data_IF_532943899265
#
_entry.id   IF_532943899265
#
_cell.length_a   1.000
_cell.length_b   1.000
_cell.length_c   1.000
_cell.angle_alpha   90.00
_cell.angle_beta   90.00
_cell.angle_gamma   90.00
#
_symmetry.space_group_name_H-M   'P 1'
#
loop_
_entity.id
_entity.type
_entity.pdbx_description
1 polymer ?
#
# COMPACT_ATOMS: atom_id res chain seq x y z
N UNK A 1 -19.37 17.56 6.05
CA UNK A 1 -19.72 17.65 3.88
C UNK A 1 -20.02 15.94 3.33
N UNK A 2 -21.14 15.72 3.01
CA UNK A 2 -21.65 14.35 2.84
C UNK A 2 -20.85 14.02 1.16
N UNK A 3 -20.59 15.05 0.34
CA UNK A 3 -19.82 14.46 -0.51
C UNK A 3 -17.94 13.86 -0.67
N UNK A 4 -17.57 14.41 0.61
CA UNK A 4 -16.49 13.53 1.17
C UNK A 4 -16.67 12.58 1.77
N UNK A 5 -17.80 12.15 2.68
CA UNK A 5 -18.55 11.05 3.12
C UNK A 5 -18.50 9.85 2.67
N UNK A 6 -19.15 10.11 0.99
CA UNK A 6 -19.51 9.51 -0.31
C UNK A 6 -18.26 9.46 -0.88
N UNK A 7 -17.09 9.72 -1.24
CA UNK A 7 -15.95 9.62 -1.85
C UNK A 7 -14.98 9.00 -0.89
N UNK A 8 -14.96 9.04 0.57
CA UNK A 8 -14.42 8.13 1.42
C UNK A 8 -15.33 7.23 1.63
N UNK A 9 -16.21 6.05 1.60
CA UNK A 9 -17.38 5.44 1.60
C UNK A 9 -17.06 4.52 -0.02
N UNK A 10 -16.83 5.95 -1.08
CA UNK A 10 -16.68 4.80 -2.27
C UNK A 10 -15.76 5.35 -2.96
N UNK A 11 -14.47 5.65 -2.67
CA UNK A 11 -13.29 5.85 -3.19
C UNK A 11 -13.00 4.66 -3.72
N UNK A 12 -12.33 3.86 -2.76
CA UNK A 12 -11.83 2.14 -3.14
C UNK A 12 -12.58 1.63 -4.16
N UNK A 13 -14.32 1.49 -4.34
CA UNK A 13 -14.45 0.99 -5.31
C UNK A 13 -14.17 1.79 -6.81
N UNK A 14 -13.90 3.07 -6.97
CA UNK A 14 -14.11 3.86 -8.25
C UNK A 14 -12.44 3.71 -8.50
N UNK A 15 -11.55 3.57 -7.75
CA UNK A 15 -10.32 2.93 -7.38
C UNK A 15 -9.90 1.79 -7.70
N UNK A 16 -10.48 0.49 -7.86
CA UNK A 16 -10.14 -0.75 -8.05
C UNK A 16 -9.92 -0.69 -9.40
N UNK A 17 -8.81 -1.40 -9.92
CA UNK A 17 -8.49 -1.78 -10.91
C UNK A 17 -8.23 -3.34 -10.94
N UNK A 18 -9.51 -4.02 -9.56
CA UNK A 18 -9.58 -5.26 -10.29
C UNK A 18 -10.18 -6.06 -11.22
N UNK A 19 -9.93 -6.87 -12.28
CA UNK A 19 -10.70 -7.25 -13.03
C UNK A 19 -11.17 -8.76 -12.49
N UNK A 20 -12.59 -8.76 -12.37
CA UNK A 20 -13.13 -9.97 -12.11
C UNK A 20 -13.42 -10.81 -12.76
N UNK A 21 -13.05 -12.22 -12.38
CA UNK A 21 -13.55 -13.17 -13.51
C UNK A 21 -14.59 -13.66 -13.17
N UNK A 22 -15.50 -14.19 -14.35
CA UNK A 22 -16.88 -14.46 -14.61
C UNK A 22 -16.97 -16.31 -14.73
N UNK A 23 -15.68 -16.74 -14.95
CA UNK A 23 -15.83 -18.02 -15.20
C UNK A 23 -16.85 -19.31 -14.40
N UNK A 24 -16.53 -19.11 -13.38
CA UNK A 24 -17.71 -19.72 -12.01
C UNK A 24 -19.07 -19.15 -12.96
N UNK A 25 -19.32 -18.05 -12.60
CA UNK A 25 -20.76 -17.82 -13.34
C UNK A 25 -21.32 -17.90 -14.56
N UNK A 26 -20.43 -17.71 -15.90
CA UNK A 26 -20.20 -18.76 -16.94
C UNK A 26 -20.66 -20.01 -16.99
N UNK A 27 -19.70 -20.94 -16.29
CA UNK A 27 -20.17 -22.53 -16.09
C UNK A 27 -21.91 -22.44 -15.81
N UNK A 28 -22.02 -22.15 -14.31
CA UNK A 28 -23.20 -21.91 -14.13
C UNK A 28 -24.55 -21.54 -15.07
N UNK A 29 -24.04 -20.42 -15.51
CA UNK A 29 -25.03 -20.26 -16.90
C UNK A 29 -25.34 -21.29 -18.01
N UNK A 30 -24.16 -21.65 -18.43
CA UNK A 30 -23.82 -22.80 -19.18
C UNK A 30 -24.88 -23.92 -18.80
N UNK A 31 -24.98 -24.27 -18.04
CA UNK A 31 -25.51 -25.78 -17.19
C UNK A 31 -26.93 -25.47 -16.94
N UNK A 32 -27.60 -24.04 -17.16
CA UNK A 32 -29.19 -23.96 -17.45
C UNK A 32 -29.42 -24.31 -18.01
N UNK A 33 -30.97 -25.14 -18.53
CA UNK A 33 -31.51 -24.94 -19.03
C UNK A 33 -32.34 -23.82 -19.64
N UNK A 34 -33.04 -24.05 -21.41
CA UNK A 34 -33.81 -23.00 -21.79
C UNK A 34 -34.72 -21.61 -21.30
N UNK A 35 -35.41 -22.13 -20.71
CA UNK A 35 -36.69 -21.77 -19.94
C UNK A 35 -36.02 -21.21 -18.51
N UNK A 36 -34.39 -21.34 -17.65
CA UNK A 36 -34.55 -21.04 -16.75
C UNK A 36 -33.43 -19.66 -17.14
N UNK A 37 -32.94 -19.69 -18.01
CA UNK A 37 -31.68 -19.05 -19.51
C UNK A 37 -32.57 -17.21 -19.43
N UNK A 38 -34.16 -17.97 -20.15
CA UNK A 38 -34.62 -16.72 -20.21
C UNK A 38 -35.58 -16.43 -18.98
N UNK A 39 -35.59 -16.94 -17.60
CA UNK A 39 -35.93 -16.23 -16.93
C UNK A 39 -34.92 -15.57 -15.81
N UNK A 40 -33.44 -16.02 -15.53
CA UNK A 40 -32.73 -15.79 -14.72
C UNK A 40 -31.17 -15.06 -15.83
N UNK A 41 -31.39 -14.03 -16.61
CA UNK A 41 -30.36 -13.28 -17.25
C UNK A 41 -28.84 -13.29 -15.96
N UNK A 42 -28.37 -14.11 -15.85
CA UNK A 42 -26.79 -14.18 -15.40
C UNK A 42 -25.80 -13.58 -16.48
N UNK A 43 -25.68 -13.33 -17.39
CA UNK A 43 -24.76 -13.31 -18.61
C UNK A 43 -24.68 -11.98 -18.21
N UNK A 44 -23.32 -11.56 -17.64
CA UNK A 44 -22.50 -10.48 -17.61
C UNK A 44 -22.41 -9.45 -19.18
N UNK A 45 -22.11 -10.36 -20.24
CA UNK A 45 -21.62 -9.65 -21.26
C UNK A 45 -23.09 -9.16 -22.30
N UNK A 46 -24.37 -9.64 -21.52
CA UNK A 46 -25.48 -9.15 -22.08
C UNK A 46 -25.90 -7.28 -22.33
N UNK A 47 -24.65 -7.23 -21.19
CA UNK A 47 -25.08 -5.53 -20.19
C UNK A 47 -24.28 -5.02 -21.62
N UNK A 48 -24.79 -3.77 -21.92
CA UNK A 48 -24.08 -2.50 -22.44
C UNK A 48 -23.47 -1.78 -21.38
N UNK A 49 -22.80 -1.83 -21.04
CA UNK A 49 -22.15 -1.12 -19.74
C UNK A 49 -22.00 -0.26 -19.79
N UNK A 50 -21.70 1.07 -21.41
CA UNK A 50 -21.37 2.11 -21.19
C UNK A 50 -22.59 2.78 -21.40
N UNK A 51 -23.50 2.28 -22.42
CA UNK A 51 -25.23 2.51 -22.32
C UNK A 51 -25.84 2.70 -20.85
N UNK A 52 -25.48 1.78 -19.67
CA UNK A 52 -26.08 1.58 -18.54
C UNK A 52 -25.69 2.48 -17.67
N UNK A 53 -23.71 2.96 -17.54
CA UNK A 53 -23.50 4.06 -16.81
C UNK A 53 -24.03 5.45 -17.21
N UNK A 54 -23.88 5.44 -18.72
CA UNK A 54 -24.68 6.96 -18.78
C UNK A 54 -25.82 7.26 -18.60
N UNK A 55 -26.83 6.02 -18.85
CA UNK A 55 -28.34 6.37 -19.32
C UNK A 55 -28.81 6.17 -18.57
N UNK A 56 -28.58 4.77 -17.26
CA UNK A 56 -28.77 4.81 -15.98
C UNK A 56 -28.64 5.15 -14.61
N UNK A 57 -27.42 4.70 -14.58
CA UNK A 57 -26.63 4.97 -13.24
C UNK A 57 -26.08 5.82 -13.17
N UNK A 58 -25.86 6.67 -13.94
CA UNK A 58 -25.61 8.44 -13.12
C UNK A 58 -26.23 9.23 -13.18
N UNK A 59 -27.41 8.98 -14.28
CA UNK A 59 -28.65 9.97 -14.12
C UNK A 59 -29.54 9.69 -12.62
N UNK A 60 -29.21 8.82 -12.15
CA UNK A 60 -29.92 7.67 -11.20
C UNK A 60 -29.32 8.43 -10.04
N UNK A 61 -28.05 8.26 -9.50
CA UNK A 61 -27.21 9.06 -8.81
C UNK A 61 -27.71 10.88 -8.33
N UNK A 62 -27.70 11.26 -9.43
CA UNK A 62 -28.06 12.52 -9.51
C UNK A 62 -29.07 12.94 -9.56
N UNK A 63 -30.59 12.07 -9.80
CA UNK A 63 -31.82 12.30 -9.34
C UNK A 63 -31.90 11.95 -7.97
N UNK A 64 -31.20 10.42 -7.06
CA UNK A 64 -32.04 10.12 -5.96
C UNK A 64 -30.83 10.31 -4.73
N UNK A 65 -29.55 10.81 -5.29
CA UNK A 65 -29.11 11.31 -3.99
C UNK A 65 -28.35 12.40 -4.01
N UNK A 66 -29.36 13.19 -4.51
CA UNK A 66 -28.93 14.88 -4.49
C UNK A 66 -27.72 15.51 -4.34
N UNK A 67 -26.80 14.69 -5.41
CA UNK A 67 -25.92 15.01 -5.62
C UNK A 67 -25.91 16.71 -6.50
N UNK A 68 -24.97 17.36 -6.27
CA UNK A 68 -24.70 18.63 -7.32
C UNK A 68 -24.24 18.54 -7.75
N UNK A 69 -24.01 18.67 -9.24
CA UNK A 69 -23.87 18.06 -10.54
C UNK A 69 -23.30 19.68 -10.95
N UNK A 70 -23.41 20.80 -10.44
CA UNK A 70 -22.85 22.05 -10.34
C UNK A 70 -21.26 22.00 -9.89
N UNK A 71 -19.97 22.04 -10.57
CA UNK A 71 -18.62 22.63 -9.71
C UNK A 71 -18.83 23.46 -9.11
N UNK A 72 -18.46 23.72 -8.06
CA UNK A 72 -18.29 24.90 -7.85
C UNK A 72 -16.86 25.26 -8.04
N UNK A 73 -17.09 26.71 -8.31
CA UNK A 73 -16.16 27.64 -9.18
C UNK A 73 -14.69 27.71 -8.36
N UNK A 74 -14.54 26.94 -7.61
CA UNK A 74 -13.18 27.27 -6.70
C UNK A 74 -12.47 26.03 -6.22
N UNK A 75 -12.73 24.98 -6.16
CA UNK A 75 -11.88 23.90 -5.32
C UNK A 75 -11.33 23.24 -6.05
N UNK A 76 -11.20 22.48 -7.44
CA UNK A 76 -10.91 21.84 -8.69
C UNK A 76 -9.38 22.80 -8.86
N UNK A 77 -9.58 24.62 -9.13
CA UNK A 77 -8.34 24.71 -9.67
C UNK A 77 -7.39 25.01 -8.81
N UNK A 78 -7.47 24.23 -7.47
CA UNK A 78 -6.15 24.23 -6.65
C UNK A 78 -5.26 22.98 -7.00
N UNK A 79 -6.14 21.85 -6.74
CA UNK A 79 -5.56 20.62 -7.00
C UNK A 79 -5.26 20.53 -7.95
N UNK A 80 -6.09 20.79 -9.01
CA UNK A 80 -5.59 20.57 -10.20
C UNK A 80 -4.23 21.33 -10.93
N UNK A 81 -4.20 22.52 -10.52
CA UNK A 81 -2.86 23.31 -10.16
C UNK A 81 -1.42 22.54 -9.73
N UNK A 82 -1.90 21.98 -8.64
CA UNK A 82 -0.83 21.24 -7.59
C UNK A 82 -0.40 19.86 -8.42
N UNK A 83 -1.79 19.22 -8.91
CA UNK A 83 -1.29 18.17 -9.63
C UNK A 83 -0.90 18.33 -11.00
N UNK A 84 -0.65 19.04 -11.35
CA UNK A 84 -0.01 19.53 -13.16
C UNK A 84 1.19 19.98 -12.39
N UNK A 85 1.27 20.65 -11.11
CA UNK A 85 2.80 21.57 -10.69
C UNK A 85 3.61 19.86 -10.61
N UNK A 86 2.48 18.97 -9.51
CA UNK A 86 3.66 17.81 -9.35
C UNK A 86 4.02 16.50 -10.19
N UNK A 87 3.00 16.40 -11.48
CA UNK A 87 3.22 15.85 -12.48
C UNK A 87 4.12 16.35 -13.75
N UNK A 88 4.42 17.70 -13.37
CA UNK A 88 5.29 18.46 -15.11
C UNK A 88 5.81 17.24 -15.39
N UNK A 89 6.21 17.46 -16.57
CA UNK A 89 7.26 16.34 -17.34
C UNK A 89 8.55 17.13 -17.61
N UNK A 90 8.63 18.10 -16.74
CA UNK A 90 10.17 19.03 -16.42
C UNK A 90 10.34 18.40 -15.30
N UNK A 91 10.17 17.66 -14.60
CA UNK A 91 10.83 16.96 -13.24
C UNK A 91 11.16 15.50 -13.69
N UNK A 92 12.55 15.08 -13.22
CA UNK A 92 13.40 13.96 -13.34
C UNK A 92 12.97 13.04 -12.33
N UNK A 93 12.55 13.51 -11.12
CA UNK A 93 12.98 12.89 -9.82
C UNK A 93 11.14 12.63 -9.21
N UNK A 94 11.06 11.58 -8.57
CA UNK A 94 9.70 11.63 -7.83
C UNK A 94 10.30 10.49 -6.56
N UNK A 95 10.54 11.21 -5.47
CA UNK A 95 10.41 10.30 -4.17
C UNK A 95 9.06 9.57 -3.33
N UNK A 96 9.29 8.66 -2.82
CA UNK A 96 8.15 8.30 -2.06
C UNK A 96 8.49 7.64 -0.73
N UNK A 97 7.82 7.91 -0.11
CA UNK A 97 7.61 7.34 1.27
C UNK A 97 6.87 5.82 1.07
N UNK A 98 7.38 5.00 2.47
CA UNK A 98 5.77 3.90 2.44
C UNK A 98 5.01 3.89 3.03
N UNK A 99 5.37 4.27 4.38
CA UNK A 99 4.53 4.66 6.11
C UNK A 99 3.56 5.61 5.62
N UNK A 100 2.34 5.17 6.24
CA UNK A 100 1.49 6.03 5.87
C UNK A 100 1.39 7.10 4.49
N UNK A 101 2.38 6.81 3.48
CA UNK A 101 2.29 7.66 2.28
C UNK A 101 1.33 6.54 1.30
N UNK A 102 2.08 4.99 1.18
CA UNK A 102 2.09 4.26 0.22
C UNK A 102 0.97 2.87 0.87
N UNK A 103 1.70 2.84 2.25
CA UNK A 103 0.34 1.81 2.95
C UNK A 103 0.29 2.42 4.14
N UNK A 104 -0.87 1.87 4.50
CA UNK A 104 -1.42 2.44 6.39
C UNK A 104 -0.53 1.05 7.00
N UNK A 105 0.33 0.94 7.47
CA UNK A 105 1.12 0.21 8.28
C UNK A 105 2.50 0.95 8.89
N UNK A 106 3.13 0.15 9.69
CA UNK A 106 4.68 0.68 10.11
C UNK A 106 5.64 -0.36 10.25
N UNK A 107 6.52 -0.11 10.74
CA UNK A 107 7.53 -0.85 11.30
C UNK A 107 7.35 -1.93 12.05
N UNK A 108 6.51 -1.63 12.59
CA UNK A 108 6.22 -2.80 14.35
C UNK A 108 5.45 -3.75 13.63
N UNK A 109 4.07 -3.73 12.95
CA UNK A 109 3.09 -4.12 12.39
C UNK A 109 4.02 -4.84 11.69
N UNK A 110 5.21 -4.79 10.69
CA UNK A 110 5.64 -5.87 9.74
C UNK A 110 6.50 -6.29 10.38
N UNK A 111 7.12 -6.26 11.38
CA UNK A 111 7.56 -6.89 12.31
C UNK A 111 7.37 -7.79 12.89
N UNK A 112 5.80 -7.31 13.84
CA UNK A 112 4.88 -8.49 14.36
C UNK A 112 4.37 -9.69 13.67
N UNK A 113 3.67 -9.35 11.85
CA UNK A 113 3.53 -10.00 11.23
C UNK A 113 4.42 -10.91 10.72
N UNK A 114 5.81 -10.79 10.88
CA UNK A 114 6.46 -11.65 10.86
C UNK A 114 7.28 -12.45 11.85
N UNK A 115 7.29 -11.87 13.25
CA UNK A 115 7.34 -12.82 14.46
C UNK A 115 6.09 -13.69 14.82
N UNK A 116 4.96 -13.40 14.40
CA UNK A 116 4.30 -14.29 14.86
C UNK A 116 3.44 -15.20 13.98
N UNK A 117 3.96 -15.18 12.61
CA UNK A 117 3.48 -15.86 11.73
C UNK A 117 3.31 -17.75 11.91
N UNK A 118 4.84 -17.36 12.44
CA UNK A 118 5.11 -19.13 12.75
C UNK A 118 4.68 -20.03 14.67
N UNK A 119 4.31 -19.30 14.70
CA UNK A 119 4.07 -19.35 16.62
C UNK A 119 2.44 -20.26 16.46
N UNK A 120 2.71 -20.62 17.43
CA UNK A 120 1.41 -21.39 17.90
C UNK A 120 0.47 -20.56 18.49
N UNK A 121 -0.66 -21.08 19.07
CA UNK A 121 -1.59 -19.81 19.73
C UNK A 121 -1.58 -19.25 21.11
N UNK A 122 -0.79 -20.06 21.60
CA UNK A 122 -0.31 -19.56 23.26
C UNK A 122 0.56 -18.53 22.79
N UNK A 123 1.66 -18.77 22.18
CA UNK A 123 3.27 -17.92 22.14
C UNK A 123 2.56 -16.57 21.23
N UNK A 124 1.72 -16.59 20.40
CA UNK A 124 1.28 -15.65 19.70
C UNK A 124 0.32 -14.59 20.91
N UNK A 125 -0.43 -15.37 21.93
CA UNK A 125 -1.12 -14.94 23.15
C UNK A 125 0.33 -14.14 23.90
N UNK A 126 1.21 -14.62 23.99
CA UNK A 126 2.19 -14.37 25.05
C UNK A 126 3.24 -13.38 24.23
N UNK A 127 3.35 -13.36 22.94
CA UNK A 127 3.88 -12.37 22.21
C UNK A 127 2.74 -11.13 22.30
N UNK A 128 1.95 -11.01 22.14
CA UNK A 128 0.92 -9.86 22.17
C UNK A 128 1.18 -8.98 23.54
N UNK A 129 0.68 -10.24 24.46
CA UNK A 129 0.80 -9.24 26.10
C UNK A 129 2.13 -9.01 26.25
N UNK A 130 3.51 -8.84 26.09
CA UNK A 130 4.42 -9.01 26.09
C UNK A 130 4.45 -7.55 25.05
N UNK A 131 4.66 -7.10 23.81
CA UNK A 131 4.00 -5.98 22.75
C UNK A 131 3.79 -5.25 23.38
N UNK A 132 2.69 -5.43 24.20
CA UNK A 132 1.60 -4.37 25.09
C UNK A 132 2.42 -3.90 26.19
N UNK A 133 3.16 -4.57 26.94
CA UNK A 133 3.72 -3.97 27.82
C UNK A 133 4.65 -3.36 27.67
N UNK A 134 5.34 -3.65 26.22
CA UNK A 134 6.63 -2.68 25.96
C UNK A 134 5.94 -1.55 24.98
N UNK A 135 4.75 -1.24 24.64
CA UNK A 135 4.34 -0.35 23.86
C UNK A 135 4.77 1.10 24.43
N UNK A 136 4.30 1.69 25.74
CA UNK A 136 4.36 2.45 26.29
C UNK A 136 6.06 3.31 26.01
N UNK A 137 6.89 2.18 26.26
CA UNK A 137 8.41 3.00 26.35
C UNK A 137 9.00 2.83 24.71
N UNK A 138 8.32 2.34 23.94
CA UNK A 138 8.44 2.02 22.46
C UNK A 138 8.05 3.20 21.88
N UNK A 139 7.09 3.83 22.40
CA UNK A 139 6.34 5.30 21.95
C UNK A 139 6.99 6.53 22.09
N UNK A 140 7.33 6.20 23.68
CA UNK A 140 8.43 7.50 24.52
C UNK A 140 9.70 7.17 23.55
N UNK A 141 10.30 6.38 23.28
CA UNK A 141 11.37 6.23 22.23
C UNK A 141 11.38 7.00 21.07
N UNK A 142 10.23 6.22 20.29
CA UNK A 142 9.88 6.84 18.66
C UNK A 142 9.72 8.51 18.71
N UNK A 143 9.12 9.48 19.72
CA UNK A 143 8.90 10.56 19.60
C UNK A 143 10.09 11.52 20.26
N UNK A 144 11.31 10.64 20.99
CA UNK A 144 12.65 11.02 21.05
C UNK A 144 13.09 11.21 19.97
N UNK A 145 13.67 9.57 19.59
CA UNK A 145 14.75 9.68 18.40
C UNK A 145 14.34 8.64 17.31
N UNK A 146 13.55 8.35 16.11
CA UNK A 146 13.11 7.70 15.50
C UNK A 146 14.04 7.40 15.01
N UNK A 147 15.67 7.85 14.89
CA UNK A 147 16.69 6.53 14.67
C UNK A 147 16.73 5.41 15.46
N UNK A 148 17.07 6.13 16.79
CA UNK A 148 17.33 4.94 18.04
C UNK A 148 16.46 4.05 18.29
N UNK A 149 15.27 4.61 18.04
CA UNK A 149 14.06 3.81 18.09
C UNK A 149 13.94 2.66 16.85
N UNK A 150 14.14 2.84 15.48
CA UNK A 150 14.22 1.96 14.44
C UNK A 150 15.65 1.01 15.03
N UNK A 151 16.72 1.30 15.86
CA UNK A 151 17.49 0.61 15.45
C UNK A 151 17.48 -0.48 16.80
N UNK A 152 17.22 -0.27 18.00
CA UNK A 152 16.30 -0.88 18.85
C UNK A 152 15.49 -1.99 18.70
N UNK A 153 14.80 -1.19 17.55
CA UNK A 153 13.69 -2.31 17.47
C UNK A 153 14.38 -3.88 16.36
N UNK A 154 14.93 -3.18 15.29
CA UNK A 154 15.98 -3.94 14.83
C UNK A 154 16.61 -4.48 14.91
N UNK A 155 17.31 -4.32 16.39
CA UNK A 155 17.89 -5.89 17.16
C UNK A 155 16.79 -6.92 17.09
N UNK A 156 15.81 -6.50 17.46
CA UNK A 156 15.19 -8.25 17.79
C UNK A 156 15.10 -9.09 16.61
N UNK A 157 15.66 -9.01 15.46
CA UNK A 157 15.86 -9.77 14.34
C UNK A 157 17.28 -10.52 14.43
N UNK A 158 18.23 -10.31 15.60
CA UNK A 158 19.14 -11.03 16.09
C UNK A 158 18.83 -12.55 15.87
N UNK A 159 19.65 -13.18 15.56
CA UNK A 159 19.63 -14.97 15.06
C UNK A 159 18.24 -15.53 14.60
N UNK A 160 17.46 -14.28 13.62
CA UNK A 160 16.83 -15.05 13.09
C UNK A 160 17.17 -15.15 11.51
N UNK A 161 17.24 -16.76 10.90
CA UNK A 161 17.40 -17.01 9.40
C UNK A 161 16.96 -16.41 8.55
N UNK A 162 18.13 -15.89 7.56
CA UNK A 162 17.80 -15.16 6.46
C UNK A 162 16.75 -15.94 5.70
N UNK A 163 17.27 -16.82 5.45
CA UNK A 163 16.09 -17.77 4.16
C UNK A 163 14.62 -17.65 4.24
N UNK A 164 14.28 -17.60 6.31
CA UNK A 164 12.83 -18.06 6.66
C UNK A 164 12.51 -16.24 6.47
N UNK A 165 13.13 -15.50 6.52
CA UNK A 165 12.82 -14.01 7.11
C UNK A 165 12.59 -13.39 5.33
N UNK A 166 13.09 -14.39 4.33
CA UNK A 166 12.84 -14.09 2.90
C UNK A 166 11.40 -14.77 2.33
N UNK A 167 11.35 -16.11 3.01
CA UNK A 167 10.27 -16.63 2.54
C UNK A 167 9.24 -16.04 3.21
N UNK A 168 8.96 -15.18 4.38
CA UNK A 168 8.13 -15.11 5.25
C UNK A 168 7.71 -13.39 4.50
N UNK A 169 8.73 -12.58 4.27
CA UNK A 169 8.68 -11.26 3.64
C UNK A 169 8.04 -11.35 2.45
N UNK A 170 8.09 -12.31 1.62
CA UNK A 170 7.00 -12.64 0.19
C UNK A 170 4.98 -12.65 0.63
N UNK A 171 5.53 -12.99 2.23
CA UNK A 171 3.57 -13.27 2.13
C UNK A 171 3.47 -12.00 3.20
N UNK A 172 4.27 -11.30 3.93
CA UNK A 172 4.47 -9.88 4.05
C UNK A 172 3.97 -9.04 3.03
N UNK A 173 4.78 -9.05 1.65
CA UNK A 173 4.05 -8.04 0.89
C UNK A 173 2.63 -8.73 0.48
N UNK A 174 1.76 -9.59 -0.08
CA UNK A 174 0.56 -10.08 0.00
C UNK A 174 -0.42 -9.92 1.05
N UNK A 175 0.02 -10.10 2.45
CA UNK A 175 -1.50 -10.11 3.21
C UNK A 175 -1.32 -8.77 4.12
N UNK A 176 0.05 -8.22 3.84
CA UNK A 176 0.14 -6.71 4.83
C UNK A 176 0.14 -5.45 3.53
N UNK A 177 0.96 -5.78 3.12
CA UNK A 177 1.22 -4.61 2.38
C UNK A 177 0.56 -3.88 1.36
N UNK A 178 0.08 -4.73 0.57
CA UNK A 178 -0.89 -4.62 -1.03
C UNK A 178 -2.72 -4.53 -0.19
N UNK A 179 -2.76 -5.20 0.46
CA UNK A 179 -4.21 -5.01 1.85
C UNK A 179 -4.61 -3.63 2.20
N UNK A 180 -3.00 -3.12 2.73
CA UNK A 180 -2.86 -1.21 3.07
C UNK A 180 -2.22 -1.10 2.60
N UNK A 181 -1.98 -0.96 1.02
CA UNK A 181 -1.99 0.01 -0.15
C UNK A 181 -2.93 0.70 0.05
N UNK A 182 -2.32 2.19 -0.22
CA UNK A 182 -3.01 3.30 -0.92
C UNK A 182 -2.77 3.73 -1.92
N UNK A 183 -4.02 2.92 -2.63
CA UNK A 183 -4.73 3.14 -4.50
C UNK A 183 -4.18 4.63 -4.74
N UNK A 184 -4.46 5.29 -4.35
CA UNK A 184 -4.23 6.71 -4.77
C UNK A 184 -2.41 7.09 -4.77
N UNK A 185 -1.36 6.86 -3.97
CA UNK A 185 -0.34 6.67 -3.83
C UNK A 185 0.16 5.81 -5.22
N UNK A 186 -0.05 4.05 -4.91
CA UNK A 186 0.26 3.71 -6.09
C UNK A 186 0.06 4.25 -7.59
N UNK A 187 -0.67 4.53 -7.66
CA UNK A 187 -1.45 5.42 -9.12
C UNK A 187 -0.53 6.35 -8.87
N UNK A 188 -0.58 7.45 -7.89
CA UNK A 188 0.76 8.68 -8.12
C UNK A 188 2.28 8.13 -8.71
N UNK A 189 2.93 6.69 -7.97
CA UNK A 189 4.00 6.10 -8.95
C UNK A 189 4.08 5.85 -10.32
N UNK A 190 2.64 5.28 -10.85
CA UNK A 190 2.79 4.93 -11.69
C UNK A 190 2.38 6.04 -12.82
N UNK A 191 1.82 7.41 -12.13
CA UNK A 191 1.92 8.16 -13.26
C UNK A 191 2.76 8.56 -13.35
N UNK A 192 3.90 9.29 -12.63
CA UNK A 192 5.34 9.46 -12.61
C UNK A 192 6.13 8.83 -13.79
N UNK A 193 6.28 7.74 -13.57
CA UNK A 193 6.88 6.57 -14.49
C UNK A 193 6.27 6.46 -15.70
N UNK A 194 5.36 6.87 -15.95
CA UNK A 194 4.57 6.98 -17.45
C UNK A 194 4.82 7.88 -18.16
N UNK A 195 5.09 9.41 -17.08
CA UNK A 195 6.51 10.65 -17.76
C UNK A 195 7.40 10.38 -17.64
N UNK A 196 8.07 9.72 -17.26
CA UNK A 196 9.67 8.93 -17.54
C UNK A 196 10.37 9.69 -16.05
N UNK A 197 9.64 10.12 -15.36
CA UNK A 197 10.42 10.78 -14.10
C UNK A 197 11.34 9.22 -13.00
N UNK A 198 12.20 9.08 -13.30
CA UNK A 198 12.87 8.66 -12.27
C UNK A 198 11.96 8.10 -10.56
N UNK A 199 11.76 7.10 -10.28
CA UNK A 199 11.11 6.90 -9.16
C UNK A 199 11.82 6.03 -7.84
N UNK A 200 11.93 6.84 -6.82
CA UNK A 200 12.71 6.53 -5.73
C UNK A 200 11.86 6.01 -4.70
N UNK A 201 12.07 4.97 -3.76
CA UNK A 201 10.94 4.92 -2.31
C UNK A 201 12.23 5.09 -1.48
N UNK A 202 12.04 5.75 -0.53
CA UNK A 202 12.60 6.16 0.72
C UNK A 202 12.19 5.92 1.73
N UNK A 203 12.75 4.65 2.31
CA UNK A 203 11.77 4.10 3.85
C UNK A 203 12.87 4.15 4.50
N UNK A 204 11.88 4.13 6.17
CA UNK A 204 12.70 3.91 7.34
C UNK A 204 12.47 1.42 7.55
N UNK A 205 11.85 1.29 6.83
CA UNK A 205 11.56 -0.36 6.68
C UNK A 205 13.28 -0.82 6.11
N UNK A 206 12.96 -2.30 6.57
CA UNK A 206 14.31 -3.15 5.96
C UNK A 206 14.15 -3.40 4.84
N UNK A 207 15.17 -3.76 4.30
CA UNK A 207 15.41 -3.94 2.72
C UNK A 207 14.11 -5.09 2.26
N UNK A 208 14.05 -6.06 3.05
CA UNK A 208 13.45 -7.56 2.57
C UNK A 208 11.79 -7.34 2.64
N UNK A 209 11.77 -6.59 3.49
CA UNK A 209 10.19 -6.37 3.53
C UNK A 209 9.43 -5.53 2.45
N UNK A 210 10.09 -5.04 1.49
CA UNK A 210 10.02 -3.94 0.57
C UNK A 210 10.31 -4.34 -0.69
N UNK A 211 11.69 -4.96 -0.81
CA UNK A 211 11.44 -6.29 -1.94
C UNK A 211 11.11 -6.63 -3.23
N UNK A 212 9.27 -6.87 -2.42
CA UNK A 212 8.33 -6.98 -3.58
C UNK A 212 7.71 -6.09 -4.25
N UNK A 213 8.35 -4.62 -3.49
CA UNK A 213 7.75 -3.73 -4.52
C UNK A 213 8.59 -3.08 -5.53
N UNK A 214 9.68 -3.70 -5.38
CA UNK A 214 10.76 -3.00 -6.48
C UNK A 214 10.48 -3.05 -8.10
N UNK A 215 9.44 -4.13 -8.43
CA UNK A 215 8.75 -3.34 -9.95
C UNK A 215 8.36 -2.17 -9.90
N UNK A 216 7.58 -1.41 -8.66
CA UNK A 216 7.32 -0.57 -8.95
C UNK A 216 8.16 0.91 -8.98
N UNK A 217 9.54 0.43 -8.53
CA UNK A 217 10.53 1.78 -8.18
C UNK A 217 11.79 1.91 -9.18
N UNK A 218 12.44 2.47 -9.48
CA UNK A 218 13.41 2.43 -10.13
C UNK A 218 14.84 2.39 -8.95
N UNK A 219 14.61 2.71 -8.00
CA UNK A 219 15.42 2.73 -6.78
C UNK A 219 14.28 2.42 -5.48
N UNK A 220 15.04 1.71 -4.87
CA UNK A 220 14.36 1.82 -3.29
C UNK A 220 15.59 2.03 -2.08
N UNK A 221 15.67 2.86 -1.26
CA UNK A 221 16.78 3.34 -0.41
C UNK A 221 16.61 2.89 1.22
N UNK A 222 16.33 1.90 1.73
CA UNK A 222 15.68 0.64 2.56
C UNK A 222 16.96 0.69 4.08
N UNK A 223 16.75 0.32 5.21
CA UNK A 223 17.58 0.14 6.30
C UNK A 223 18.46 -1.57 5.30
N UNK A 224 19.43 -1.84 6.07
CA UNK A 224 19.38 -3.01 5.73
C UNK A 224 20.10 -3.34 7.37
N UNK A 225 20.01 -5.12 6.99
CA UNK A 225 20.81 -5.73 8.59
C UNK A 225 21.93 -6.48 8.42
N UNK A 226 23.03 -6.44 8.78
CA UNK A 226 24.20 -7.62 8.49
C UNK A 226 23.75 -8.65 9.06
N UNK A 227 24.33 -9.77 7.70
CA UNK A 227 24.09 -10.63 8.10
C UNK A 227 25.25 -11.85 8.30
N UNK A 228 25.50 -12.31 10.04
CA UNK A 228 26.51 -13.42 10.37
C UNK A 228 26.92 -14.32 9.25
N UNK A 229 27.86 -15.21 9.12
CA UNK A 229 28.45 -15.75 8.38
C UNK A 229 27.45 -17.41 8.03
N UNK A 230 27.00 -17.47 9.20
CA UNK A 230 26.13 -18.59 9.70
C UNK A 230 24.58 -18.55 8.86
N UNK A 231 24.37 -17.30 8.10
CA UNK A 231 23.54 -17.26 7.23
C UNK A 231 21.78 -16.38 8.16
N UNK A 232 22.71 -15.82 9.75
CA UNK A 232 21.58 -15.36 10.71
C UNK A 232 21.79 -13.59 10.43
N UNK A 233 20.48 -13.29 10.93
CA UNK A 233 21.08 -11.87 11.25
C UNK A 233 21.54 -10.85 12.62
N UNK A 234 22.62 -10.41 12.46
CA UNK A 234 23.03 -9.95 13.63
C UNK A 234 22.08 -9.14 14.58
N UNK A 235 21.01 -8.83 14.26
CA UNK A 235 20.47 -7.41 14.77
C UNK A 235 21.08 -6.14 14.28
N UNK A 236 22.11 -5.97 13.91
CA UNK A 236 22.54 -4.09 13.66
C UNK A 236 22.35 -4.50 11.88
N UNK A 237 22.50 -2.91 12.30
CA UNK A 237 22.45 -2.38 11.01
C UNK A 237 24.07 -1.95 9.96
N UNK A 238 23.62 -2.73 9.06
CA UNK A 238 24.63 -2.40 8.02
C UNK A 238 24.10 -1.23 7.02
N UNK A 239 22.72 -0.98 6.69
CA UNK A 239 22.48 0.26 6.25
C UNK A 239 21.82 1.03 7.18
N UNK A 240 22.14 2.09 7.79
CA UNK A 240 21.01 3.16 8.67
C UNK A 240 19.97 3.38 7.83
N UNK A 241 18.78 3.67 8.28
CA UNK A 241 17.80 3.96 7.88
C UNK A 241 17.46 5.02 7.77
N UNK A 242 16.96 5.96 6.55
CA UNK A 242 17.10 7.39 6.15
C UNK A 242 15.97 8.19 6.78
N UNK A 243 16.12 8.77 8.01
CA UNK A 243 15.37 9.41 8.76
C UNK A 243 15.88 11.22 8.73
N UNK A 244 14.23 11.32 8.68
CA UNK A 244 14.66 13.09 8.85
C UNK A 244 15.52 13.92 8.03
N UNK A 245 16.75 14.27 8.50
CA UNK A 245 17.31 15.24 7.38
C UNK A 245 18.37 14.07 6.69
N UNK A 246 18.98 13.23 6.65
CA UNK A 246 19.16 11.77 5.72
C UNK A 246 18.61 11.76 4.73
N UNK A 247 17.18 11.56 5.01
CA UNK A 247 16.09 11.82 3.91
C UNK A 247 16.65 12.62 2.85
N UNK A 248 16.85 13.99 3.16
CA UNK A 248 16.95 15.31 2.41
C UNK A 248 18.40 15.03 1.91
N UNK A 249 19.75 14.04 2.72
CA UNK A 249 20.60 14.23 2.03
C UNK A 249 20.72 12.82 1.13
N UNK A 250 19.96 11.75 1.20
CA UNK A 250 19.47 10.61 -0.12
C UNK A 250 19.33 11.33 -1.47
N UNK A 251 18.19 12.30 -1.28
CA UNK A 251 17.09 13.30 -1.96
C UNK A 251 18.27 13.81 -3.19
N UNK A 252 19.15 14.52 -2.54
CA UNK A 252 19.98 15.64 -2.56
C UNK A 252 20.92 15.02 -3.52
N UNK A 253 21.54 13.64 -3.40
CA UNK A 253 22.19 12.90 -4.11
C UNK A 253 22.08 12.36 -5.30
N UNK A 254 20.89 12.24 -5.49
CA UNK A 254 20.34 12.08 -6.53
C UNK A 254 19.85 13.56 -8.01
N UNK A 255 20.09 14.61 -7.37
CA UNK A 255 19.44 15.72 -8.01
C UNK A 255 21.09 16.20 -8.50
#
# INVERSE_FOLDING_TARGET
DRAWEYVQLYGLYTECEAIYQVDNLMQVWDSLDADDRARFNLDPRSVDWVEYITTIHLPSIVQHSRAKTTPGKNRNDRADRLRKSILSPDRHLAAFDLENTLIASNVVESYSFLATRRLNVPERVRYVLRTLAEAPGLSSLDRKDRADFLRYFYRRYEDAPVTQIDEDSQQLLHQLILLKSFPAGLRRVREHRALGHRTVLITGALNFAVEGLRPLFDEIVAAELTVRADGTYSGELKQVPPTGETRAQVLADYC
#
